data_IF_533039271385
#
_entry.id   IF_533039271385
#
_cell.length_a   1.000
_cell.length_b   1.000
_cell.length_c   1.000
_cell.angle_alpha   90.00
_cell.angle_beta   90.00
_cell.angle_gamma   90.00
#
_symmetry.space_group_name_H-M   'P 1'
#
loop_
_entity.id
_entity.type
_entity.pdbx_description
1 polymer ?
#
# COMPACT_ATOMS: atom_id res chain seq x y z
N UNK A 1 -19.00 10.58 61.84
CA UNK A 1 -18.61 10.71 60.31
C UNK A 1 -19.90 11.27 58.76
N UNK A 2 -19.12 12.40 58.57
CA UNK A 2 -20.14 12.88 57.06
C UNK A 2 -20.02 11.79 56.63
N UNK A 3 -21.20 11.58 55.99
CA UNK A 3 -21.73 11.02 54.74
C UNK A 3 -20.68 11.52 53.23
N UNK A 4 -20.04 10.58 52.99
CA UNK A 4 -19.55 11.14 51.55
C UNK A 4 -20.25 10.97 50.48
N UNK A 5 -20.49 12.29 50.45
CA UNK A 5 -21.67 12.72 49.00
C UNK A 5 -20.87 11.81 47.49
N UNK A 6 -21.46 11.12 46.84
CA UNK A 6 -21.23 10.39 45.74
C UNK A 6 -22.03 11.46 44.97
N UNK A 7 -21.45 11.76 43.32
CA UNK A 7 -21.99 12.59 42.31
C UNK A 7 -23.02 11.38 41.72
N UNK A 8 -22.85 9.89 42.41
CA UNK A 8 -23.75 9.07 41.64
C UNK A 8 -25.01 8.63 42.70
N UNK A 9 -24.62 9.48 43.84
CA UNK A 9 -25.69 9.33 44.94
C UNK A 9 -26.93 10.51 44.39
N UNK A 10 -26.71 11.03 43.77
CA UNK A 10 -27.90 12.33 43.13
C UNK A 10 -28.71 11.88 42.28
N UNK A 11 -29.91 11.71 42.59
CA UNK A 11 -31.35 11.63 41.75
C UNK A 11 -30.71 11.85 40.48
N UNK A 12 -31.24 10.79 39.31
CA UNK A 12 -30.46 10.52 37.88
C UNK A 12 -31.11 11.68 37.53
N UNK A 13 -32.34 12.58 37.64
CA UNK A 13 -32.30 13.56 37.36
C UNK A 13 -31.91 14.90 37.49
N UNK A 14 -31.22 15.08 38.08
CA UNK A 14 -30.25 15.88 38.40
C UNK A 14 -28.79 15.89 37.28
N UNK A 15 -28.16 14.61 37.04
CA UNK A 15 -26.97 14.33 36.18
C UNK A 15 -26.91 15.24 35.35
N UNK A 16 -28.29 15.16 34.66
CA UNK A 16 -28.57 16.06 32.95
C UNK A 16 -28.38 18.01 33.34
N UNK A 17 -28.65 17.98 34.57
CA UNK A 17 -28.72 19.45 34.91
C UNK A 17 -27.15 20.07 35.21
N UNK A 18 -26.53 19.08 35.93
CA UNK A 18 -24.61 19.26 36.02
C UNK A 18 -24.43 18.96 34.85
N UNK A 19 -24.64 18.02 33.87
CA UNK A 19 -23.69 17.90 32.60
C UNK A 19 -23.47 19.32 32.00
N UNK A 20 -24.99 19.84 31.81
CA UNK A 20 -25.55 20.89 30.97
C UNK A 20 -24.55 22.06 31.69
N UNK A 21 -24.70 22.30 32.48
CA UNK A 21 -23.75 23.59 33.45
C UNK A 21 -21.85 23.44 33.54
N UNK A 22 -21.27 21.71 33.46
CA UNK A 22 -20.02 21.92 33.18
C UNK A 22 -19.81 22.64 31.79
N UNK A 23 -18.16 22.29 32.09
CA UNK A 23 -17.46 23.07 30.52
C UNK A 23 -17.15 22.00 29.97
N UNK A 24 -16.54 22.20 28.90
CA UNK A 24 -16.92 20.88 27.30
C UNK A 24 -15.51 20.00 28.06
N UNK A 25 -14.43 20.44 28.63
CA UNK A 25 -12.67 19.95 29.49
C UNK A 25 -13.78 18.76 30.10
N UNK A 26 -14.56 19.35 31.11
CA UNK A 26 -15.05 19.08 32.60
C UNK A 26 -16.20 17.85 31.98
N UNK A 27 -16.99 17.81 31.36
CA UNK A 27 -17.79 17.06 30.54
C UNK A 27 -16.81 15.54 30.31
N UNK A 28 -16.06 16.12 29.41
CA UNK A 28 -15.16 14.90 28.64
C UNK A 28 -14.42 14.28 29.97
N UNK A 29 -13.80 14.98 30.90
CA UNK A 29 -13.49 14.26 32.15
C UNK A 29 -14.45 13.21 32.71
N UNK A 30 -15.43 14.05 33.06
CA UNK A 30 -16.97 13.31 33.33
C UNK A 30 -17.24 11.87 32.78
N UNK A 31 -17.35 11.62 31.45
CA UNK A 31 -17.32 11.04 30.27
C UNK A 31 -16.79 9.48 30.41
N UNK A 32 -15.24 9.89 31.08
CA UNK A 32 -14.35 8.99 31.08
C UNK A 32 -14.09 7.79 32.58
N UNK A 33 -14.88 8.79 33.33
CA UNK A 33 -14.96 8.08 34.35
C UNK A 33 -15.72 7.31 35.00
N UNK A 34 -17.26 7.24 34.26
CA UNK A 34 -18.04 5.77 34.34
C UNK A 34 -18.72 5.23 33.03
N UNK A 35 -19.56 4.10 33.13
CA UNK A 35 -20.16 3.81 31.21
C UNK A 35 -21.23 4.85 31.42
N UNK A 36 -21.85 5.18 32.81
CA UNK A 36 -23.34 5.91 32.89
C UNK A 36 -23.21 7.45 32.69
N UNK A 37 -21.94 8.03 32.97
CA UNK A 37 -21.92 9.32 31.95
C UNK A 37 -21.34 9.62 31.01
N UNK A 38 -20.64 7.91 30.27
CA UNK A 38 -20.43 8.18 29.00
C UNK A 38 -21.12 7.71 28.28
N UNK A 39 -22.37 7.26 28.53
CA UNK A 39 -24.00 7.23 27.77
C UNK A 39 -24.92 8.06 27.97
N UNK A 40 -24.64 8.98 29.01
CA UNK A 40 -25.62 10.12 29.32
C UNK A 40 -25.55 11.26 28.67
N UNK A 41 -23.76 11.72 28.33
CA UNK A 41 -22.94 12.46 28.15
C UNK A 41 -22.79 11.87 26.31
N UNK A 42 -24.05 13.11 25.78
CA UNK A 42 -23.67 13.14 24.35
C UNK A 42 -23.41 14.44 23.70
N UNK A 43 -22.08 14.59 23.01
CA UNK A 43 -22.19 16.13 22.16
C UNK A 43 -22.71 15.75 21.03
N UNK A 44 -23.04 17.14 20.64
CA UNK A 44 -23.48 17.33 18.80
C UNK A 44 -22.00 16.75 17.97
N UNK A 45 -21.98 17.22 16.59
CA UNK A 45 -20.99 17.38 16.11
C UNK A 45 -20.21 19.21 15.99
N UNK A 46 -21.33 19.42 16.26
CA UNK A 46 -21.53 21.48 16.64
C UNK A 46 -20.42 21.46 17.47
N UNK A 47 -21.25 21.05 18.63
CA UNK A 47 -20.03 21.26 20.06
C UNK A 47 -19.04 20.83 19.81
N UNK A 48 -18.59 19.72 19.61
CA UNK A 48 -16.75 19.60 19.23
C UNK A 48 -16.54 20.32 18.68
N UNK A 49 -16.56 20.83 17.39
CA UNK A 49 -15.78 21.42 16.76
C UNK A 49 -16.05 23.07 17.72
N UNK A 50 -16.72 23.24 18.36
CA UNK A 50 -16.54 24.82 19.33
C UNK A 50 -15.63 24.21 20.20
N UNK A 51 -15.58 23.17 20.86
CA UNK A 51 -14.72 22.81 21.79
C UNK A 51 -12.87 22.95 21.20
N UNK A 52 -13.02 22.44 20.11
CA UNK A 52 -11.77 22.62 19.48
C UNK A 52 -10.66 23.95 20.15
N UNK A 53 -11.53 25.23 19.61
CA UNK A 53 -10.71 26.37 20.22
C UNK A 53 -10.79 26.65 21.97
N UNK A 54 -11.15 25.25 23.01
CA UNK A 54 -10.90 25.27 24.40
C UNK A 54 -9.25 25.42 24.26
N UNK A 55 -9.11 26.08 25.39
CA UNK A 55 -7.66 25.61 25.97
C UNK A 55 -6.78 24.43 26.01
N UNK A 56 -7.25 23.54 26.69
CA UNK A 56 -7.63 21.84 26.65
C UNK A 56 -7.24 21.35 25.27
N UNK A 57 -8.61 21.48 23.87
CA UNK A 57 -8.23 21.00 22.84
C UNK A 57 -7.37 21.61 22.30
N UNK A 58 -6.46 22.93 22.33
CA UNK A 58 -5.46 23.71 21.82
C UNK A 58 -4.12 22.82 22.13
N UNK A 59 -4.02 22.45 23.85
CA UNK A 59 -3.04 22.59 24.32
C UNK A 59 -2.50 20.79 24.12
N UNK A 60 -3.76 20.08 23.63
CA UNK A 60 -3.33 18.80 23.57
C UNK A 60 -3.45 18.27 21.62
N UNK A 61 -3.29 19.48 20.91
CA UNK A 61 -3.77 19.38 19.78
C UNK A 61 -5.05 18.33 19.00
N UNK A 62 -6.29 18.45 19.55
CA UNK A 62 -7.33 17.46 19.13
C UNK A 62 -8.55 18.23 18.16
N UNK A 63 -8.70 17.46 17.64
CA UNK A 63 -9.90 17.68 16.85
C UNK A 63 -11.28 17.36 16.21
N UNK A 64 -12.72 17.45 16.14
CA UNK A 64 -13.41 16.74 16.11
C UNK A 64 -13.77 16.07 14.87
N UNK A 65 -14.05 14.60 15.00
CA UNK A 65 -14.67 13.88 13.94
C UNK A 65 -15.88 13.48 13.57
N UNK A 66 -16.42 13.82 12.57
CA UNK A 66 -17.88 13.96 11.86
C UNK A 66 -18.51 12.26 12.39
N UNK A 67 -17.64 11.21 11.84
CA UNK A 67 -18.04 9.95 11.99
C UNK A 67 -18.24 9.22 12.98
N UNK A 68 -16.49 9.34 14.19
CA UNK A 68 -17.10 8.75 15.59
C UNK A 68 -17.68 9.49 16.45
N UNK A 69 -17.78 10.88 16.08
CA UNK A 69 -18.26 11.82 16.98
C UNK A 69 -17.58 12.06 18.12
N UNK A 70 -16.14 12.23 18.34
CA UNK A 70 -15.71 12.54 18.87
C UNK A 70 -14.03 13.31 18.75
N UNK A 71 -13.52 13.66 19.90
CA UNK A 71 -12.72 14.74 19.61
C UNK A 71 -11.34 13.76 19.71
N UNK A 72 -10.46 13.39 18.40
CA UNK A 72 -9.53 12.80 18.22
C UNK A 72 -7.91 13.61 18.06
N UNK A 73 -6.79 13.20 18.57
CA UNK A 73 -5.76 13.92 18.18
C UNK A 73 -5.02 14.36 16.73
N UNK A 74 -4.29 15.00 16.50
CA UNK A 74 -4.40 15.68 14.90
C UNK A 74 -3.49 14.28 14.11
N UNK A 75 -2.78 13.66 14.74
CA UNK A 75 -2.28 12.37 14.25
C UNK A 75 -2.94 11.16 13.49
N UNK A 76 -4.26 11.21 13.93
CA UNK A 76 -5.19 10.57 13.60
C UNK A 76 -6.29 10.96 12.52
N UNK A 77 -6.02 12.36 12.23
CA UNK A 77 -6.34 12.81 10.67
C UNK A 77 -5.10 13.13 9.63
N UNK A 78 -5.84 13.15 8.04
CA UNK A 78 -4.95 12.92 7.47
C UNK A 78 -4.28 14.69 6.88
N UNK A 79 -3.09 14.87 6.41
CA UNK A 79 -2.76 15.98 6.90
C UNK A 79 -3.80 17.15 5.76
N UNK A 80 -4.46 16.97 5.10
CA UNK A 80 -5.07 17.65 4.19
C UNK A 80 -6.80 18.02 5.10
N UNK A 81 -6.90 17.46 5.98
CA UNK A 81 -7.90 17.40 7.07
C UNK A 81 -7.98 18.30 7.88
N UNK A 82 -6.58 18.68 8.51
CA UNK A 82 -6.28 19.44 8.89
C UNK A 82 -5.83 21.47 8.55
N UNK A 83 -5.85 21.14 7.38
CA UNK A 83 -5.05 22.04 6.48
C UNK A 83 -6.47 22.94 5.99
N UNK A 84 -5.76 24.44 5.71
CA UNK A 84 -6.93 24.69 4.54
C UNK A 84 -7.94 25.03 5.17
N UNK A 85 -9.00 24.94 4.23
CA UNK A 85 -10.45 25.59 5.05
C UNK A 85 -11.21 24.16 5.62
N UNK A 86 -9.92 23.04 6.20
CA UNK A 86 -10.71 22.07 7.26
C UNK A 86 -9.87 22.48 8.34
N UNK A 87 -9.53 23.35 8.36
CA UNK A 87 -8.43 23.73 9.81
C UNK A 87 -9.52 24.18 10.63
N UNK A 88 -8.99 24.77 12.24
CA UNK A 88 -9.64 24.55 13.22
C UNK A 88 -10.30 25.74 12.94
N UNK A 89 -11.40 25.95 13.43
CA UNK A 89 -12.45 27.54 12.70
C UNK A 89 -12.25 27.75 11.05
N UNK A 90 -12.07 26.75 10.46
CA UNK A 90 -12.32 26.67 8.50
C UNK A 90 -14.00 26.46 8.64
N UNK A 91 -14.30 27.07 7.54
CA UNK A 91 -15.70 26.82 6.94
C UNK A 91 -15.98 25.38 6.60
N UNK A 92 -14.63 24.41 6.57
CA UNK A 92 -15.26 22.69 6.22
C UNK A 92 -14.72 22.44 7.23
N UNK A 93 -14.74 22.58 8.41
CA UNK A 93 -14.04 22.17 9.77
C UNK A 93 -15.20 20.58 10.17
N UNK A 94 -16.41 20.95 9.99
CA UNK A 94 -17.58 20.28 9.85
C UNK A 94 -17.69 18.94 9.31
N UNK A 95 -16.77 19.25 8.09
CA UNK A 95 -16.39 17.89 6.91
C UNK A 95 -14.99 17.21 7.68
N UNK A 96 -14.58 16.98 8.49
CA UNK A 96 -13.82 16.63 9.10
C UNK A 96 -13.69 15.21 9.59
N UNK A 97 -12.95 14.08 9.20
CA UNK A 97 -13.51 12.75 9.77
C UNK A 97 -11.61 12.45 9.89
N UNK A 98 -11.33 10.86 11.21
CA UNK A 98 -10.18 10.66 11.26
C UNK A 98 -10.08 9.86 10.51
N UNK A 99 -8.80 8.74 10.34
CA UNK A 99 -8.54 7.82 9.39
C UNK A 99 -9.27 6.89 9.70
N UNK A 100 -9.37 6.38 10.66
CA UNK A 100 -10.45 5.15 11.04
C UNK A 100 -11.90 5.41 10.58
N UNK A 101 -12.59 6.10 10.79
CA UNK A 101 -13.62 6.56 10.35
C UNK A 101 -13.75 6.66 8.37
N UNK A 102 -12.48 7.15 8.13
CA UNK A 102 -12.31 7.55 6.23
C UNK A 102 -11.99 5.82 5.82
N UNK A 103 -11.03 5.10 6.60
CA UNK A 103 -11.09 3.44 5.99
C UNK A 103 -12.22 2.43 6.03
N UNK A 104 -12.46 2.70 6.91
CA UNK A 104 -14.20 1.46 7.02
C UNK A 104 -14.68 1.79 6.46
N UNK A 105 -14.81 0.45 5.54
CA UNK A 105 -16.17 1.05 4.83
C UNK A 105 -17.46 0.83 4.85
N UNK A 106 -17.92 0.87 5.89
CA UNK A 106 -19.31 0.97 6.80
C UNK A 106 -19.96 1.67 7.83
N UNK A 107 -20.57 2.50 7.57
CA UNK A 107 -21.82 2.68 8.71
C UNK A 107 -22.75 3.97 8.69
N UNK A 108 -22.12 5.34 8.55
CA UNK A 108 -23.30 6.09 8.56
C UNK A 108 -23.39 6.54 7.48
N UNK A 109 -24.39 6.72 6.90
CA UNK A 109 -25.03 7.09 5.29
C UNK A 109 -24.55 8.36 5.11
N UNK A 110 -24.00 9.45 6.21
CA UNK A 110 -23.32 10.81 5.80
C UNK A 110 -22.25 11.07 5.93
N UNK A 111 -21.15 10.24 5.62
CA UNK A 111 -19.75 10.23 5.17
C UNK A 111 -19.61 9.57 4.39
N UNK A 112 -18.69 10.01 2.97
CA UNK A 112 -18.06 9.88 2.24
C UNK A 112 -16.14 9.64 2.98
N UNK A 113 -16.08 8.09 2.87
CA UNK A 113 -14.80 7.81 3.20
C UNK A 113 -14.01 8.07 1.93
N UNK A 114 -12.65 7.51 2.12
CA UNK A 114 -11.31 7.44 1.20
C UNK A 114 -11.77 6.59 0.22
N UNK A 115 -11.71 6.75 -1.29
CA UNK A 115 -12.19 6.23 -2.29
C UNK A 115 -10.82 5.32 -2.10
N UNK A 116 -11.12 3.80 -3.25
CA UNK A 116 -9.87 3.12 -3.50
C UNK A 116 -8.77 4.43 -4.51
N UNK A 117 -7.63 4.13 -4.06
CA UNK A 117 -6.50 4.89 -4.92
C UNK A 117 -6.22 5.91 -4.57
N UNK A 118 -7.11 6.79 -3.18
CA UNK A 118 -6.81 7.93 -2.78
C UNK A 118 -5.62 8.04 -2.21
N UNK A 119 -5.12 9.28 -2.74
CA UNK A 119 -3.76 9.40 -1.34
C UNK A 119 -3.81 10.32 0.03
N UNK A 120 -3.44 9.96 1.03
CA UNK A 120 -3.36 10.19 2.36
C UNK A 120 -2.43 10.41 2.50
N UNK A 121 -1.74 11.65 3.04
CA UNK A 121 -0.90 11.98 3.69
C UNK A 121 -0.72 12.11 5.58
N UNK A 122 -0.19 11.37 6.37
CA UNK A 122 -0.33 11.49 7.36
C UNK A 122 1.26 11.61 8.22
N UNK A 123 1.11 13.10 8.53
CA UNK A 123 2.67 13.87 9.47
C UNK A 123 3.29 13.52 8.26
N UNK A 124 3.45 13.95 6.93
CA UNK A 124 4.43 14.18 5.97
C UNK A 124 4.62 12.66 5.03
N UNK A 125 3.98 11.32 5.65
CA UNK A 125 3.95 9.95 5.28
C UNK A 125 2.82 9.71 4.35
N UNK A 126 3.41 9.26 2.91
CA UNK A 126 2.00 8.84 1.88
C UNK A 126 1.71 7.26 2.42
N UNK A 127 0.61 7.60 2.39
CA UNK A 127 -0.84 6.29 2.91
C UNK A 127 -1.24 5.90 1.32
N UNK A 128 -2.17 4.57 1.08
CA UNK A 128 -3.01 4.64 0.20
C UNK A 128 -3.69 3.81 0.51
N UNK A 129 -4.92 3.69 0.06
CA UNK A 129 -6.32 2.70 -0.09
C UNK A 129 -5.83 2.16 -1.31
N UNK A 130 -5.01 0.83 -1.02
CA UNK A 130 -4.08 0.40 -2.20
C UNK A 130 -5.58 -0.13 -3.19
N UNK A 131 -5.29 0.27 -4.83
CA UNK A 131 -6.27 -0.24 -5.70
C UNK A 131 -6.45 -2.40 -5.91
N UNK A 132 -5.32 -2.80 -5.36
CA UNK A 132 -4.95 -4.37 -5.63
C UNK A 132 -5.89 -4.60 -4.46
N UNK A 133 -5.39 -4.55 -3.24
CA UNK A 133 -5.93 -5.14 -2.23
C UNK A 133 -6.54 -4.52 -1.18
N UNK A 134 -7.06 -3.35 -1.61
CA UNK A 134 -7.95 -2.37 -1.09
C UNK A 134 -8.03 -2.39 0.47
N UNK A 135 -6.68 -2.16 1.09
CA UNK A 135 -6.14 -2.27 2.79
C UNK A 135 -5.33 -0.88 2.51
N UNK A 136 -5.67 -0.03 3.44
CA UNK A 136 -5.19 1.21 3.78
C UNK A 136 -3.62 0.98 4.20
N UNK A 137 -2.55 1.07 3.73
CA UNK A 137 -1.35 0.58 4.10
C UNK A 137 0.09 2.10 3.40
N UNK A 138 1.07 2.06 4.09
CA UNK A 138 2.05 3.24 3.54
C UNK A 138 1.91 3.05 1.84
N UNK A 139 1.87 3.37 1.31
CA UNK A 139 1.70 4.04 -0.65
C UNK A 139 2.93 3.43 -1.38
N UNK A 140 3.46 3.32 -2.37
CA UNK A 140 4.53 2.64 -3.10
C UNK A 140 4.95 4.25 -4.03
N UNK A 141 5.67 4.18 -4.02
CA UNK A 141 6.40 5.44 -4.98
C UNK A 141 7.16 5.03 -6.26
N UNK A 142 6.77 5.13 -7.65
CA UNK A 142 7.69 4.74 -8.69
C UNK A 142 8.93 4.85 -8.70
N UNK A 143 10.04 4.81 -9.60
CA UNK A 143 11.10 5.26 -9.58
C UNK A 143 11.52 6.69 -10.00
N UNK A 144 10.41 7.42 -10.15
CA UNK A 144 10.54 9.02 -10.16
C UNK A 144 10.49 9.39 -8.91
N UNK A 145 9.67 8.47 -7.70
CA UNK A 145 9.69 9.63 -6.72
C UNK A 145 8.15 9.82 -6.90
N UNK A 146 7.32 9.27 -8.09
CA UNK A 146 5.81 9.94 -7.68
C UNK A 146 4.71 8.45 -7.50
N UNK A 147 4.27 9.36 -6.39
CA UNK A 147 3.02 8.54 -5.41
C UNK A 147 2.62 7.76 -6.41
N UNK A 148 1.89 6.56 -6.08
CA UNK A 148 1.74 5.41 -6.45
C UNK A 148 -0.05 5.04 -6.08
N UNK A 149 -1.16 4.67 -6.73
CA UNK A 149 -2.63 4.20 -6.10
C UNK A 149 -1.95 2.59 -5.97
N UNK A 150 -1.12 2.51 -5.47
CA UNK A 150 -1.09 1.18 -4.91
C UNK A 150 -0.07 0.80 -3.44
N UNK A 151 -0.30 0.23 -2.47
CA UNK A 151 0.76 -0.23 -1.44
C UNK A 151 1.94 -0.95 -1.62
N UNK A 152 3.04 -0.36 -0.73
CA UNK A 152 4.41 -1.28 -1.35
C UNK A 152 4.04 -2.69 -1.45
N UNK A 153 3.79 -3.47 -0.96
CA UNK A 153 3.41 -4.47 -1.43
C UNK A 153 2.89 -5.31 -2.39
N UNK A 154 1.45 -4.54 -3.15
CA UNK A 154 0.92 -5.23 -4.19
C UNK A 154 2.02 -3.83 -5.14
N UNK A 155 2.56 -3.05 -5.28
CA UNK A 155 3.75 -2.13 -6.41
C UNK A 155 4.74 -3.56 -6.04
N UNK A 156 5.53 -3.50 -5.23
CA UNK A 156 6.36 -5.07 -5.90
C UNK A 156 5.91 -6.53 -6.52
N UNK A 157 4.57 -6.74 -5.72
CA UNK A 157 4.34 -8.18 -6.69
C UNK A 157 3.98 -7.62 -8.05
N UNK A 158 2.74 -6.57 -8.49
CA UNK A 158 3.06 -5.89 -9.41
C UNK A 158 4.53 -6.01 -10.58
N UNK A 159 5.19 -5.90 -10.21
CA UNK A 159 6.43 -5.15 -10.52
C UNK A 159 6.69 -6.56 -11.41
N UNK A 160 7.20 -7.73 -10.10
CA UNK A 160 7.30 -9.17 -10.40
C UNK A 160 7.04 -9.35 -11.40
N UNK A 161 5.72 -9.49 -11.49
CA UNK A 161 4.90 -9.90 -12.17
C UNK A 161 4.86 -9.55 -13.74
N UNK A 162 5.10 -7.79 -13.88
CA UNK A 162 5.25 -7.24 -15.07
C UNK A 162 6.75 -7.50 -15.88
N UNK A 163 8.01 -7.66 -14.67
CA UNK A 163 9.25 -8.34 -15.42
C UNK A 163 9.11 -10.06 -15.99
N UNK A 164 8.29 -10.78 -15.08
CA UNK A 164 8.16 -12.20 -15.48
C UNK A 164 7.12 -11.92 -16.87
N UNK A 165 6.43 -11.39 -17.08
CA UNK A 165 5.36 -11.49 -18.47
C UNK A 165 6.53 -10.95 -19.66
N UNK A 166 7.41 -10.22 -19.44
CA UNK A 166 8.61 -9.45 -20.38
C UNK A 166 9.46 -10.53 -20.87
N UNK A 167 10.10 -11.23 -19.90
CA UNK A 167 11.11 -12.83 -19.50
C UNK A 167 10.28 -13.50 -20.88
N UNK A 168 9.16 -14.07 -20.32
CA UNK A 168 8.21 -14.41 -21.18
C UNK A 168 8.09 -14.08 -22.68
N UNK A 169 7.62 -13.28 -22.71
CA UNK A 169 7.58 -12.24 -24.15
C UNK A 169 9.01 -12.20 -24.90
N UNK A 170 9.96 -12.05 -24.41
CA UNK A 170 11.71 -12.10 -25.02
C UNK A 170 12.08 -13.53 -25.30
N UNK A 171 11.84 -14.54 -24.27
CA UNK A 171 11.90 -16.01 -24.79
C UNK A 171 11.04 -16.48 -26.20
N UNK A 172 9.73 -15.81 -25.87
CA UNK A 172 9.17 -16.36 -27.41
C UNK A 172 10.01 -15.43 -28.75
N UNK A 173 10.11 -14.42 -28.33
CA UNK A 173 10.91 -13.74 -29.98
C UNK A 173 12.25 -14.09 -30.00
N UNK A 174 13.15 -14.83 -29.13
CA UNK A 174 14.39 -15.93 -28.92
C UNK A 174 13.70 -17.07 -29.82
N UNK A 175 12.77 -17.58 -29.14
CA UNK A 175 12.65 -18.93 -30.10
C UNK A 175 11.95 -18.83 -31.60
N UNK A 176 11.23 -17.62 -31.82
CA UNK A 176 10.73 -17.46 -32.78
C UNK A 176 12.05 -17.10 -34.24
N UNK A 177 13.02 -16.27 -33.49
CA UNK A 177 14.05 -15.65 -34.12
C UNK A 177 15.06 -17.07 -34.49
N UNK A 178 15.50 -17.82 -33.42
CA UNK A 178 15.72 -18.55 -33.74
C UNK A 178 15.33 -20.17 -34.97
N UNK A 179 14.17 -20.35 -34.80
CA UNK A 179 13.00 -21.21 -35.47
C UNK A 179 13.35 -20.25 -37.22
N UNK A 180 13.05 -18.74 -37.21
CA UNK A 180 13.44 -18.20 -38.81
C UNK A 180 14.79 -18.48 -38.89
N UNK A 181 15.81 -18.55 -38.34
CA UNK A 181 16.99 -18.28 -38.82
C UNK A 181 17.42 -20.08 -38.90
N UNK A 182 16.63 -21.23 -38.98
CA UNK A 182 16.74 -22.22 -39.13
C UNK A 182 16.40 -22.50 -40.23
N UNK A 183 15.07 -21.48 -40.64
CA UNK A 183 14.30 -22.48 -42.04
C UNK A 183 15.21 -21.68 -42.92
N UNK A 184 15.54 -20.35 -43.23
CA UNK A 184 16.28 -19.93 -43.55
C UNK A 184 17.50 -20.51 -44.07
N UNK A 185 18.75 -20.88 -43.02
CA UNK A 185 19.45 -22.48 -43.47
C UNK A 185 19.43 -22.96 -44.32
N UNK A 186 17.99 -23.76 -43.98
CA UNK A 186 17.54 -24.64 -44.45
C UNK A 186 17.17 -24.60 -45.92
N UNK A 187 16.43 -23.50 -45.87
CA UNK A 187 16.34 -22.77 -47.69
C UNK A 187 17.53 -22.67 -48.59
N UNK A 188 18.17 -21.82 -47.89
CA UNK A 188 19.79 -21.65 -48.69
C UNK A 188 20.40 -22.97 -48.41
N UNK A 189 20.38 -23.80 -48.01
CA UNK A 189 21.10 -25.77 -47.91
C UNK A 189 20.20 -26.28 -49.73
N UNK A 190 19.20 -26.05 -49.10
CA UNK A 190 18.34 -26.58 -50.48
C UNK A 190 18.37 -25.85 -52.03
N UNK A 191 18.14 -25.04 -52.08
CA UNK A 191 18.73 -23.75 -53.08
C UNK A 191 20.14 -24.45 -53.71
N UNK A 192 21.12 -24.15 -52.69
CA UNK A 192 22.33 -24.65 -52.96
C UNK A 192 22.69 -26.43 -53.74
N UNK A 193 21.66 -26.79 -53.24
CA UNK A 193 21.74 -28.58 -53.81
C UNK A 193 20.85 -28.52 -54.88
N UNK A 194 19.81 -27.55 -55.09
CA UNK A 194 19.25 -27.42 -56.24
C UNK A 194 19.78 -27.00 -57.57
N UNK A 195 20.88 -25.58 -57.51
CA UNK A 195 21.85 -25.35 -58.32
C UNK A 195 23.10 -26.10 -58.78
N UNK A 196 23.71 -26.91 -57.58
CA UNK A 196 24.84 -27.54 -58.32
C UNK A 196 24.51 -28.99 -58.45
N UNK A 197 23.67 -29.59 -58.31
CA UNK A 197 22.93 -30.85 -58.62
C UNK A 197 23.05 -31.66 -57.69
N UNK A 198 23.09 -32.92 -57.84
CA UNK A 198 23.05 -33.94 -56.44
C UNK A 198 24.79 -34.42 -56.47
N UNK A 199 25.50 -33.80 -56.46
CA UNK A 199 27.17 -33.85 -56.05
C UNK A 199 26.94 -35.09 -55.28
N UNK A 200 27.57 -36.16 -56.09
CA UNK A 200 28.05 -37.42 -55.40
C UNK A 200 28.91 -37.15 -53.92
N UNK A 201 28.85 -37.39 -52.96
CA UNK A 201 29.85 -37.15 -51.78
C UNK A 201 30.96 -37.32 -52.27
N UNK A 202 32.13 -36.92 -52.47
CA UNK A 202 33.46 -37.64 -52.68
C UNK A 202 33.88 -36.14 -52.99
N UNK A 203 34.16 -35.41 -51.81
CA UNK A 203 35.84 -35.08 -51.25
C UNK A 203 35.12 -34.01 -50.04
N UNK A 204 35.94 -34.32 -48.68
CA UNK A 204 36.78 -33.58 -48.23
C UNK A 204 36.96 -31.72 -48.10
N UNK A 205 35.36 -31.44 -47.67
CA UNK A 205 35.82 -30.16 -47.02
C UNK A 205 36.04 -30.61 -46.01
N UNK A 206 36.99 -29.51 -44.73
CA UNK A 206 37.72 -29.55 -43.93
C UNK A 206 36.01 -29.05 -42.51
N UNK A 207 34.86 -28.74 -42.73
CA UNK A 207 34.48 -28.64 -41.63
C UNK A 207 34.60 -29.59 -40.21
N UNK A 208 35.40 -28.76 -39.29
CA UNK A 208 35.13 -30.05 -38.16
C UNK A 208 33.56 -30.34 -38.38
N UNK A 209 33.77 -31.75 -37.72
CA UNK A 209 32.23 -32.47 -37.41
C UNK A 209 31.65 -32.10 -36.32
N UNK A 210 30.43 -32.17 -36.51
CA UNK A 210 29.48 -31.08 -35.31
C UNK A 210 30.07 -32.27 -34.07
N UNK A 211 29.86 -31.64 -33.28
CA UNK A 211 30.53 -31.87 -32.13
C UNK A 211 29.50 -33.71 -31.47
N UNK A 212 30.12 -34.74 -31.72
CA UNK A 212 29.61 -36.27 -31.14
C UNK A 212 28.96 -35.47 -29.62
N UNK A 213 28.10 -36.52 -29.42
CA UNK A 213 26.79 -36.53 -28.57
C UNK A 213 27.65 -36.44 -26.83
N UNK A 214 28.84 -37.64 -27.16
CA UNK A 214 29.93 -37.19 -26.25
C UNK A 214 30.52 -36.17 -26.12
N UNK A 215 31.28 -34.97 -26.74
CA UNK A 215 31.84 -33.86 -26.78
C UNK A 215 30.77 -32.90 -26.12
N UNK A 216 29.67 -33.01 -26.36
CA UNK A 216 28.53 -31.98 -25.89
C UNK A 216 28.57 -32.61 -24.50
N UNK A 217 28.28 -33.82 -23.92
CA UNK A 217 28.30 -33.93 -22.95
C UNK A 217 29.40 -33.72 -21.69
N UNK A 218 30.85 -33.68 -22.27
CA UNK A 218 31.84 -33.57 -21.74
C UNK A 218 32.15 -31.43 -21.50
N UNK A 219 31.38 -30.99 -22.47
CA UNK A 219 31.47 -29.50 -22.25
C UNK A 219 30.78 -29.16 -21.38
N UNK A 220 29.60 -29.84 -20.99
CA UNK A 220 28.40 -30.00 -20.17
C UNK A 220 29.15 -30.01 -18.70
N UNK A 221 29.62 -30.80 -18.79
CA UNK A 221 30.39 -31.92 -17.31
C UNK A 221 31.50 -30.73 -16.84
N UNK A 222 32.13 -29.98 -18.19
CA UNK A 222 33.24 -28.89 -17.58
C UNK A 222 32.59 -27.86 -17.10
N UNK A 223 31.36 -27.23 -17.95
CA UNK A 223 30.73 -25.95 -17.29
C UNK A 223 30.29 -26.42 -15.79
N UNK A 224 29.78 -27.21 -15.64
CA UNK A 224 29.02 -27.18 -14.29
C UNK A 224 29.80 -27.51 -13.28
N UNK A 225 31.33 -28.21 -13.75
CA UNK A 225 32.76 -27.93 -12.56
C UNK A 225 33.25 -27.02 -12.42
N UNK A 226 33.25 -25.96 -13.56
CA UNK A 226 33.31 -24.52 -13.61
C UNK A 226 32.89 -23.66 -12.58
N UNK A 227 31.45 -24.07 -12.69
CA UNK A 227 30.59 -23.31 -11.66
C UNK A 227 30.49 -23.95 -10.31
N UNK A 228 31.14 -24.87 -10.20
CA UNK A 228 31.29 -25.42 -8.44
C UNK A 228 32.77 -25.03 -7.91
N UNK A 229 33.78 -24.77 -9.06
CA UNK A 229 35.14 -24.49 -8.52
C UNK A 229 35.11 -22.91 -8.14
N UNK A 230 34.32 -21.98 -8.84
CA UNK A 230 33.59 -20.70 -9.05
C UNK A 230 33.40 -20.08 -7.99
N UNK A 231 32.07 -20.77 -7.48
CA UNK A 231 30.83 -20.75 -6.08
C UNK A 231 32.04 -20.04 -5.15
N UNK A 232 32.19 -18.74 -4.73
CA UNK A 232 32.31 -18.33 -3.41
C UNK A 232 32.45 -18.84 -1.80
N UNK A 233 33.77 -20.04 -1.85
CA UNK A 233 33.47 -20.37 -0.15
C UNK A 233 33.13 -19.55 0.68
N UNK A 234 31.77 -20.25 0.88
CA UNK A 234 31.28 -19.90 2.22
C UNK A 234 32.16 -19.78 3.59
N UNK A 235 32.17 -18.38 3.65
CA UNK A 235 33.26 -18.85 5.04
C UNK A 235 34.93 -17.73 4.91
N UNK A 236 34.83 -16.90 3.96
CA UNK A 236 36.18 -16.10 3.59
C UNK A 236 35.50 -14.58 4.50
N UNK A 237 35.64 -14.18 5.32
CA UNK A 237 35.31 -12.58 5.94
C UNK A 237 35.90 -11.97 5.81
#
# INVERSE_FOLDING_TARGET
MLPSATLLGLPSELHPEIVKNLSFPDNVNLKRTCKYFQDLIKFSHAEQIQAETSPYAIAKDVYACVGCQRLRPAHRFADNMLRAKRRKGGMEASKRFCIECGTTPQRKECIQGYSPGAHISIRGVHHVICLGCRRFDRGAQDGQGRNTSYCLLCMAANERFRMALQQRQDEYRMVEKRRRLRQEQEQRRAARRAFWGSDHDEDSDGLEPSPTWSELQMDIIQAEADTYMNSPKAGSE
#
